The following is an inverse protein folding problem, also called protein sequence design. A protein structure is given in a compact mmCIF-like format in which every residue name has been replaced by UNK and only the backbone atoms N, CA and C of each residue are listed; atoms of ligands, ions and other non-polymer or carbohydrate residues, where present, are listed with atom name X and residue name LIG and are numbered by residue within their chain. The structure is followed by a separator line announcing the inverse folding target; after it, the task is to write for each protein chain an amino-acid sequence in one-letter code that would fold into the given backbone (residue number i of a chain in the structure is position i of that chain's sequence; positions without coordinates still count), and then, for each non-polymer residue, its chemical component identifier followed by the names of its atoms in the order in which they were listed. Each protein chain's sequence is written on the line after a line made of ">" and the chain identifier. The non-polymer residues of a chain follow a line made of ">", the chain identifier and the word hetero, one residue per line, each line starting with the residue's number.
data_IF_391752837228
#
_entry.id   IF_391752837228
#
_cell.length_a   1.000
_cell.length_b   1.000
_cell.length_c   1.000
_cell.angle_alpha   90.00
_cell.angle_beta   90.00
_cell.angle_gamma   90.00
#
_symmetry.space_group_name_H-M   'P 1'
#
loop_
_entity.id
_entity.type
_entity.pdbx_description
1 polymer ?
#
# COMPACT_ATOMS: atom_id res chain seq x y z
N UNK A 1 42.68 -24.28 11.60
CA UNK A 1 42.56 -25.53 12.66
C UNK A 1 41.23 -26.10 12.10
N UNK A 2 41.09 -27.31 11.20
CA UNK A 2 39.68 -27.77 11.09
C UNK A 2 39.20 -28.66 12.25
N UNK A 3 37.49 -28.31 12.05
CA UNK A 3 37.07 -29.45 12.26
C UNK A 3 35.47 -29.72 11.82
N UNK A 4 35.58 -30.72 10.62
CA UNK A 4 34.19 -31.05 10.12
C UNK A 4 33.58 -32.29 11.00
N UNK A 5 32.10 -32.01 11.44
CA UNK A 5 31.20 -32.78 12.14
C UNK A 5 30.13 -33.22 11.10
N UNK A 6 30.07 -34.17 10.78
CA UNK A 6 28.66 -35.12 10.21
C UNK A 6 28.59 -34.32 8.67
N UNK A 7 29.27 -34.69 8.33
CA UNK A 7 29.54 -34.59 5.99
C UNK A 7 28.35 -34.21 5.47
N UNK A 8 27.52 -33.09 5.62
CA UNK A 8 27.06 -32.22 4.38
C UNK A 8 27.23 -30.93 4.52
N UNK A 9 27.65 -30.44 3.52
CA UNK A 9 27.93 -29.18 3.60
C UNK A 9 25.94 -28.01 4.02
N UNK A 10 26.48 -27.26 4.76
CA UNK A 10 25.44 -26.75 5.37
C UNK A 10 24.80 -25.86 4.75
N UNK A 11 25.41 -25.45 3.58
CA UNK A 11 24.73 -25.04 2.61
C UNK A 11 23.45 -25.78 1.79
N UNK A 12 23.43 -26.43 2.07
CA UNK A 12 22.38 -27.37 1.33
C UNK A 12 20.46 -27.16 1.70
N UNK A 13 20.82 -26.40 3.19
CA UNK A 13 19.16 -26.16 3.93
C UNK A 13 18.52 -25.07 3.09
N UNK A 14 19.49 -23.53 2.89
CA UNK A 14 19.21 -22.62 2.19
C UNK A 14 18.78 -22.31 1.03
N UNK A 15 19.23 -22.60 0.09
CA UNK A 15 18.85 -22.79 -1.23
C UNK A 15 17.87 -23.48 -1.81
N UNK A 16 17.71 -24.44 -1.39
CA UNK A 16 16.67 -25.68 -2.21
C UNK A 16 14.95 -24.42 -2.39
N UNK A 17 14.73 -23.85 -1.36
CA UNK A 17 13.56 -23.06 -1.69
C UNK A 17 13.07 -21.81 -2.86
N UNK A 18 14.73 -21.72 -3.03
CA UNK A 18 15.00 -20.08 -4.48
C UNK A 18 14.89 -21.28 -5.64
N UNK A 19 15.42 -22.72 -5.73
CA UNK A 19 15.85 -23.32 -7.01
C UNK A 19 13.84 -24.05 -7.53
N UNK A 20 13.25 -24.40 -6.54
CA UNK A 20 11.68 -23.99 -6.71
C UNK A 20 11.21 -23.17 -7.26
N UNK A 21 11.09 -21.68 -6.91
CA UNK A 21 10.71 -20.82 -7.71
C UNK A 21 11.03 -19.96 -9.18
N UNK A 22 12.05 -20.83 -9.51
CA UNK A 22 12.71 -20.32 -10.73
C UNK A 22 12.86 -21.52 -11.93
N UNK A 23 12.10 -22.60 -11.29
CA UNK A 23 11.87 -23.98 -12.33
C UNK A 23 10.01 -24.47 -12.86
N UNK A 24 9.57 -23.37 -12.24
CA UNK A 24 8.08 -23.31 -12.75
C UNK A 24 7.49 -24.47 -12.37
N UNK A 25 7.81 -25.52 -11.86
CA UNK A 25 7.09 -26.78 -11.26
C UNK A 25 5.83 -26.93 -10.15
N UNK A 26 5.80 -25.62 -9.47
CA UNK A 26 4.73 -24.70 -8.63
C UNK A 26 3.16 -24.30 -9.37
N UNK A 27 3.61 -24.56 -11.14
CA UNK A 27 2.14 -23.91 -11.20
C UNK A 27 1.52 -25.22 -11.76
N UNK A 28 1.82 -26.58 -11.59
CA UNK A 28 1.09 -27.41 -11.85
C UNK A 28 0.27 -27.86 -10.74
N UNK A 29 0.70 -27.57 -9.33
CA UNK A 29 -0.29 -27.82 -8.04
C UNK A 29 -1.74 -26.79 -7.93
N UNK A 30 -1.39 -25.67 -8.10
CA UNK A 30 -2.23 -24.51 -7.76
C UNK A 30 -3.67 -24.40 -8.94
N UNK A 31 -3.13 -25.28 -9.90
CA UNK A 31 -4.31 -25.04 -10.88
C UNK A 31 -5.20 -25.83 -10.81
N UNK A 32 -5.12 -27.03 -9.91
CA UNK A 32 -6.24 -28.03 -9.17
C UNK A 32 -7.36 -27.83 -8.84
N UNK A 33 -7.23 -26.39 -8.14
CA UNK A 33 -8.61 -25.85 -6.89
C UNK A 33 -8.96 -25.14 -7.85
N UNK A 34 -9.50 -24.19 -9.25
CA UNK A 34 -10.30 -23.87 -10.03
C UNK A 34 -10.62 -24.49 -11.38
N UNK A 35 -11.86 -25.16 -10.46
CA UNK A 35 -12.60 -25.76 -11.98
C UNK A 35 -13.81 -24.99 -11.99
N UNK A 36 -13.56 -23.71 -13.35
CA UNK A 36 -15.04 -22.88 -13.36
C UNK A 36 -16.02 -24.21 -14.05
N UNK A 37 -17.45 -24.69 -13.17
CA UNK A 37 -18.43 -24.87 -14.16
C UNK A 37 -18.67 -24.42 -15.49
N UNK A 38 -18.31 -25.58 -16.65
CA UNK A 38 -19.30 -24.84 -18.11
C UNK A 38 -21.06 -24.29 -17.67
N UNK A 39 -21.09 -23.21 -18.33
CA UNK A 39 -22.31 -23.07 -18.94
C UNK A 39 -22.28 -23.39 -20.39
N UNK A 40 -22.92 -24.52 -20.75
CA UNK A 40 -23.68 -24.82 -21.98
C UNK A 40 -23.93 -24.01 -22.97
N UNK A 41 -23.22 -23.78 -23.79
CA UNK A 41 -24.40 -22.58 -25.54
C UNK A 41 -24.70 -23.86 -26.10
N UNK A 42 -25.70 -23.68 -26.53
CA UNK A 42 -26.44 -24.68 -27.10
C UNK A 42 -27.74 -23.45 -27.99
N UNK A 43 -27.04 -23.37 -29.22
CA UNK A 43 -27.59 -22.26 -29.93
C UNK A 43 -27.51 -23.59 -31.57
N UNK A 44 -28.82 -24.10 -31.59
CA UNK A 44 -29.04 -24.12 -33.02
C UNK A 44 -30.71 -24.71 -33.44
N UNK A 45 -31.58 -24.11 -34.03
CA UNK A 45 -32.76 -24.36 -34.09
C UNK A 45 -33.68 -23.52 -35.18
N UNK A 46 -33.04 -23.69 -36.47
CA UNK A 46 -33.94 -23.08 -37.59
C UNK A 46 -35.15 -23.55 -37.66
N UNK A 47 -36.43 -22.83 -38.04
CA UNK A 47 -37.53 -22.90 -38.24
C UNK A 47 -38.47 -21.67 -38.54
N UNK A 48 -38.92 -21.38 -40.13
CA UNK A 48 -39.97 -20.80 -40.33
C UNK A 48 -41.41 -21.60 -40.63
N UNK A 49 -42.56 -20.93 -40.46
CA UNK A 49 -42.69 -20.46 -41.63
C UNK A 49 -43.79 -19.70 -41.98
N UNK A 50 -43.91 -18.73 -43.14
CA UNK A 50 -44.73 -18.12 -43.83
C UNK A 50 -45.93 -17.98 -43.40
N UNK A 51 -46.76 -16.50 -43.66
CA UNK A 51 -47.32 -16.10 -43.73
C UNK A 51 -47.76 -14.77 -44.01
N UNK A 52 -47.73 -14.35 -45.57
CA UNK A 52 -48.27 -12.58 -46.07
C UNK A 52 -49.98 -12.66 -46.13
N UNK A 53 -51.10 -11.84 -46.48
CA UNK A 53 -50.56 -10.09 -46.51
C UNK A 53 -51.91 -9.67 -46.74
N UNK A 54 -51.82 -8.36 -46.49
CA UNK A 54 -52.96 -7.47 -46.27
C UNK A 54 -52.95 -5.52 -46.02
N UNK A 55 -53.68 -4.87 -46.29
CA UNK A 55 -52.88 -3.81 -46.88
C UNK A 55 -53.51 -2.31 -46.29
N UNK A 56 -52.71 -0.93 -46.76
CA UNK A 56 -53.89 -0.06 -46.86
C UNK A 56 -53.60 0.97 -45.03
N UNK A 57 -53.70 2.36 -45.35
CA UNK A 57 -53.56 3.22 -46.09
C UNK A 57 -52.90 4.75 -45.22
N UNK A 58 -52.19 5.80 -45.86
CA UNK A 58 -52.41 6.99 -45.49
C UNK A 58 -51.71 7.45 -44.76
N UNK A 59 -50.58 8.27 -45.36
CA UNK A 59 -49.73 9.61 -45.24
C UNK A 59 -51.12 10.67 -45.51
N UNK A 60 -51.28 11.78 -44.83
CA UNK A 60 -50.69 12.89 -45.23
C UNK A 60 -49.77 13.62 -44.82
N UNK A 61 -49.26 14.98 -45.23
CA UNK A 61 -47.91 15.91 -45.27
C UNK A 61 -49.04 17.18 -44.94
N UNK A 62 -48.13 18.26 -44.58
CA UNK A 62 -48.41 19.73 -44.28
C UNK A 62 -49.42 20.01 -42.94
N UNK A 63 -49.20 21.11 -42.04
CA UNK A 63 -47.89 22.41 -42.00
C UNK A 63 -48.41 22.84 -40.56
N UNK A 64 -46.98 24.03 -40.33
CA UNK A 64 -47.41 24.13 -39.24
C UNK A 64 -47.92 25.27 -38.46
N UNK A 65 -48.26 25.44 -37.24
CA UNK A 65 -48.62 26.06 -36.18
C UNK A 65 -48.50 26.46 -34.63
N UNK A 66 -47.62 27.69 -36.17
CA UNK A 66 -47.05 29.13 -34.61
C UNK A 66 -47.62 29.44 -33.81
N UNK A 67 -47.79 28.48 -32.52
CA UNK A 67 -48.41 29.48 -31.52
C UNK A 67 -47.51 29.39 -30.57
N UNK A 68 -46.97 30.73 -30.11
CA UNK A 68 -46.14 30.88 -29.15
C UNK A 68 -46.69 30.37 -27.58
N UNK A 69 -46.59 29.24 -26.99
CA UNK A 69 -47.16 28.92 -25.78
C UNK A 69 -45.66 29.65 -24.77
N UNK A 70 -46.60 30.73 -24.08
CA UNK A 70 -45.23 31.48 -23.29
C UNK A 70 -44.43 30.24 -22.04
N UNK A 71 -43.29 29.72 -22.57
CA UNK A 71 -42.44 29.53 -21.76
C UNK A 71 -42.58 30.35 -20.24
N UNK A 72 -43.29 29.62 -19.25
CA UNK A 72 -42.80 29.86 -18.40
C UNK A 72 -41.17 29.93 -17.67
N UNK A 73 -40.68 30.53 -16.77
CA UNK A 73 -39.46 30.60 -16.08
C UNK A 73 -39.25 29.38 -15.44
N UNK A 74 -39.09 28.37 -15.84
CA UNK A 74 -38.86 27.48 -14.59
C UNK A 74 -38.15 27.77 -12.91
N UNK A 75 -38.67 27.93 -12.37
CA UNK A 75 -37.84 28.65 -10.97
C UNK A 75 -36.60 27.75 -11.62
N UNK A 76 -35.45 28.01 -11.58
CA UNK A 76 -34.21 27.57 -11.06
C UNK A 76 -34.35 27.15 -9.71
N UNK A 77 -34.92 25.98 -9.08
CA UNK A 77 -35.29 25.96 -7.45
C UNK A 77 -33.42 25.46 -7.43
N UNK A 78 -33.08 26.80 -6.23
CA UNK A 78 -32.06 26.62 -5.23
C UNK A 78 -31.08 25.54 -5.05
N UNK A 79 -29.99 25.94 -6.19
CA UNK A 79 -28.40 25.03 -5.91
C UNK A 79 -29.05 23.20 -4.97
N UNK A 80 -28.97 22.68 -5.18
CA UNK A 80 -28.79 21.50 -4.72
C UNK A 80 -27.67 21.38 -3.17
N UNK A 81 -27.81 21.35 -2.09
CA UNK A 81 -27.04 21.72 -1.40
C UNK A 81 -25.80 20.22 -1.09
N UNK A 82 -25.30 20.38 -2.00
CA UNK A 82 -24.24 19.14 -2.09
C UNK A 82 -24.16 19.19 -0.83
N UNK A 83 -24.30 18.09 -0.80
CA UNK A 83 -24.23 17.04 0.84
C UNK A 83 -22.72 17.82 1.38
N UNK A 84 -22.70 18.24 2.36
CA UNK A 84 -21.28 18.40 3.31
C UNK A 84 -20.97 17.38 3.66
N UNK A 85 -21.75 16.13 4.02
CA UNK A 85 -21.19 14.98 4.56
C UNK A 85 -20.08 14.11 3.23
N UNK A 86 -20.21 14.43 2.15
CA UNK A 86 -18.75 13.99 1.08
C UNK A 86 -17.75 14.98 1.03
N UNK A 87 -17.56 16.37 2.13
CA UNK A 87 -16.38 17.32 2.18
C UNK A 87 -15.82 16.15 3.33
N UNK A 88 -16.13 15.96 4.52
CA UNK A 88 -15.55 15.37 5.56
C UNK A 88 -14.67 14.19 5.57
N UNK A 89 -15.14 13.25 4.12
CA UNK A 89 -14.78 11.69 4.16
C UNK A 89 -13.06 12.00 2.89
N UNK A 90 -13.32 13.35 2.70
CA UNK A 90 -12.04 14.00 1.80
C UNK A 90 -11.00 14.20 2.08
N UNK A 91 -10.84 14.44 3.60
CA UNK A 91 -9.81 14.95 4.58
C UNK A 91 -9.39 13.97 5.61
N UNK A 92 -8.16 13.77 5.37
CA UNK A 92 -7.11 13.15 6.76
C UNK A 92 -7.39 13.14 8.43
N UNK A 93 -8.42 12.49 8.57
CA UNK A 93 -8.82 13.13 9.97
C UNK A 93 -7.52 13.04 11.37
N UNK A 94 -7.85 13.91 12.26
CA UNK A 94 -6.56 14.41 13.04
C UNK A 94 -5.76 12.91 13.92
N UNK A 95 -6.79 12.32 14.06
CA UNK A 95 -6.03 11.29 14.78
C UNK A 95 -5.34 10.09 13.83
N UNK A 96 -5.22 10.02 12.92
CA UNK A 96 -4.36 9.85 11.65
C UNK A 96 -3.30 10.33 11.00
N UNK A 97 -3.14 11.81 10.97
CA UNK A 97 -1.99 12.87 11.53
C UNK A 97 -1.32 12.18 12.58
N UNK A 98 -1.77 12.36 13.79
CA UNK A 98 -0.76 12.19 14.97
C UNK A 98 -0.71 11.01 14.98
N UNK A 99 -0.96 9.56 14.71
CA UNK A 99 -0.58 8.28 14.18
C UNK A 99 0.63 8.65 13.47
N UNK A 100 0.59 9.01 12.65
CA UNK A 100 1.59 8.97 11.27
C UNK A 100 2.87 10.01 11.67
N UNK A 101 2.58 11.12 12.73
CA UNK A 101 4.03 11.71 13.13
C UNK A 101 4.24 10.97 14.59
N UNK A 102 3.50 10.37 15.34
CA UNK A 102 3.84 9.03 16.12
C UNK A 102 5.19 8.37 15.63
N UNK A 103 4.83 7.68 14.80
CA UNK A 103 5.20 6.69 14.08
C UNK A 103 6.99 7.10 13.78
N UNK A 104 7.63 7.67 13.42
CA UNK A 104 8.69 8.24 13.42
C UNK A 104 9.53 8.76 14.43
N UNK A 105 8.75 8.93 15.48
CA UNK A 105 9.12 9.72 16.73
C UNK A 105 9.84 8.08 17.50
N UNK A 106 8.42 6.97 17.13
CA UNK A 106 8.98 6.04 18.42
C UNK A 106 10.17 5.10 18.17
N UNK A 107 10.30 5.41 16.37
CA UNK A 107 11.31 4.76 15.85
C UNK A 107 12.53 5.34 16.12
N UNK A 108 12.83 6.58 16.37
CA UNK A 108 13.69 7.00 16.20
C UNK A 108 14.22 7.32 17.61
N UNK A 109 13.26 7.37 18.47
CA UNK A 109 13.25 7.50 20.16
C UNK A 109 13.86 6.04 20.45
N UNK A 110 13.12 4.72 19.82
CA UNK A 110 12.75 3.56 20.31
C UNK A 110 14.39 3.30 20.25
N UNK A 111 15.29 3.54 19.38
CA UNK A 111 16.43 2.93 18.79
C UNK A 111 17.58 4.04 19.49
N UNK A 112 17.62 5.19 19.71
CA UNK A 112 18.71 6.17 20.04
C UNK A 112 18.19 5.80 21.74
N UNK A 113 17.51 5.51 22.44
CA UNK A 113 17.04 5.27 23.48
C UNK A 113 17.70 4.20 24.00
N UNK A 114 16.99 2.91 23.46
CA UNK A 114 18.23 1.41 23.03
C UNK A 114 19.77 1.57 22.92
N UNK A 115 20.08 2.41 22.40
CA UNK A 115 21.39 2.35 22.03
C UNK A 115 22.19 2.72 23.10
N UNK A 116 21.71 3.75 23.32
CA UNK A 116 22.41 4.22 24.45
C UNK A 116 21.92 3.36 26.06
N UNK A 117 21.64 2.56 26.05
CA UNK A 117 21.41 2.09 27.06
C UNK A 117 22.53 0.54 27.38
N UNK A 118 22.78 0.36 25.77
CA UNK A 118 23.86 -1.01 25.69
C UNK A 118 24.86 -0.06 26.62
N UNK A 119 25.54 -1.62 27.27
CA UNK A 119 27.11 -1.36 27.51
C UNK A 119 28.39 -1.53 26.27
N UNK A 120 28.93 -0.58 27.13
CA UNK A 120 30.20 -0.37 25.96
C UNK A 120 29.89 0.49 24.60
N UNK A 121 29.02 0.96 24.63
CA UNK A 121 28.60 1.88 23.57
C UNK A 121 27.30 0.44 22.28
N UNK A 122 26.78 1.22 21.72
CA UNK A 122 26.22 0.54 20.24
C UNK A 122 26.66 0.95 19.14
N UNK A 123 27.11 0.43 18.16
CA UNK A 123 27.44 0.68 16.81
C UNK A 123 26.67 0.57 15.98
N UNK A 124 25.83 2.10 15.38
CA UNK A 124 24.50 2.29 14.65
C UNK A 124 24.62 1.77 13.57
N UNK A 125 26.08 1.47 13.22
CA UNK A 125 26.41 1.33 11.88
C UNK A 125 26.35 -0.18 10.83
N UNK A 126 27.16 -0.80 12.15
CA UNK A 126 26.79 -2.62 11.82
C UNK A 126 25.54 -3.53 12.40
N UNK A 127 25.33 -2.65 14.05
CA UNK A 127 24.19 -3.14 14.42
C UNK A 127 23.23 -2.60 14.22
N UNK A 128 22.01 -3.96 13.95
CA UNK A 128 20.73 -3.36 13.45
C UNK A 128 19.66 -3.05 14.75
N UNK A 129 18.60 -2.31 14.35
CA UNK A 129 17.50 -2.01 14.67
C UNK A 129 16.91 -3.09 15.46
N UNK A 130 17.18 -4.11 15.09
CA UNK A 130 16.59 -5.61 15.84
C UNK A 130 17.13 -6.23 16.62
N UNK A 131 18.33 -5.52 16.81
CA UNK A 131 19.63 -6.54 17.33
C UNK A 131 19.40 -5.55 18.99
N UNK A 132 18.78 -4.35 19.03
CA UNK A 132 18.41 -3.57 20.30
C UNK A 132 16.52 -4.03 20.50
N UNK A 133 16.04 -4.66 19.83
CA UNK A 133 15.18 -5.47 20.69
C UNK A 133 15.12 -7.33 20.71
N UNK A 134 16.69 -7.66 20.80
CA UNK A 134 16.93 -9.10 20.83
C UNK A 134 17.08 -9.51 22.06
N UNK A 135 16.61 -10.59 22.34
CA UNK A 135 16.56 -11.19 23.76
C UNK A 135 17.68 -11.00 24.76
N UNK A 136 18.58 -10.80 24.27
CA UNK A 136 19.98 -11.02 24.96
C UNK A 136 20.52 -9.21 25.22
N UNK A 137 19.56 -8.37 24.44
CA UNK A 137 19.76 -6.40 24.92
C UNK A 137 19.04 -6.00 26.08
N UNK A 138 21.09 -5.36 26.55
CA UNK A 138 20.11 -4.34 27.63
C UNK A 138 18.99 -3.62 27.16
N UNK A 139 18.05 -3.50 28.37
CA UNK A 139 16.32 -2.59 28.24
C UNK A 139 15.95 -2.92 27.00
N UNK A 140 15.82 -3.92 26.54
CA UNK A 140 15.07 -4.27 24.91
C UNK A 140 13.89 -3.77 25.06
N UNK A 141 13.35 -3.96 25.92
CA UNK A 141 11.44 -3.24 26.13
C UNK A 141 11.21 -1.95 25.25
N UNK A 142 12.59 -1.13 25.45
CA UNK A 142 12.62 0.18 24.90
C UNK A 142 12.89 0.27 23.33
N UNK A 143 13.61 -1.10 22.76
CA UNK A 143 13.12 -0.77 21.23
C UNK A 143 11.63 -1.83 20.95
N UNK A 144 11.22 -3.18 21.85
CA UNK A 144 10.08 -3.79 21.50
C UNK A 144 9.16 -2.55 21.49
N UNK A 145 8.95 -1.38 22.46
CA UNK A 145 7.53 -0.36 22.48
C UNK A 145 7.90 0.40 21.62
N UNK A 146 9.08 0.69 21.18
CA UNK A 146 9.20 1.15 19.73
C UNK A 146 8.88 0.86 18.63
N UNK A 147 9.11 -0.09 18.37
CA UNK A 147 8.38 -1.35 17.53
C UNK A 147 7.23 -1.33 17.34
N UNK A 148 6.35 -1.57 18.36
CA UNK A 148 4.77 -2.04 18.70
C UNK A 148 4.18 -0.87 18.51
N UNK A 149 4.71 0.32 19.24
CA UNK A 149 3.81 1.55 18.83
C UNK A 149 4.28 1.96 17.29
N UNK A 150 4.89 1.63 16.70
CA UNK A 150 5.42 2.31 15.02
C UNK A 150 4.86 1.42 14.25
N UNK A 151 4.36 0.05 14.62
CA UNK A 151 3.62 -1.44 13.80
C UNK A 151 2.16 -0.73 13.60
N UNK A 152 1.64 -0.24 15.53
CA UNK A 152 0.29 0.47 15.84
C UNK A 152 -0.32 1.41 14.94
N UNK A 153 0.87 2.69 14.58
CA UNK A 153 0.76 3.89 13.96
C UNK A 153 0.69 3.27 12.85
N UNK A 154 1.31 2.49 11.93
CA UNK A 154 0.92 2.26 10.45
C UNK A 154 -0.61 1.82 10.33
N UNK A 155 -1.40 0.65 11.41
CA UNK A 155 -2.15 0.53 11.13
C UNK A 155 -3.50 1.24 11.34
N UNK A 156 -3.09 2.41 12.53
CA UNK A 156 -3.94 3.60 12.75
C UNK A 156 -4.07 4.43 11.59
N UNK A 157 -2.72 4.48 11.03
CA UNK A 157 -2.96 5.42 9.75
C UNK A 157 -3.42 5.09 8.78
N UNK A 158 -3.27 3.40 8.10
CA UNK A 158 -4.19 3.02 7.42
C UNK A 158 -5.81 3.25 7.30
N UNK A 159 -6.07 3.13 8.81
CA UNK A 159 -7.31 3.10 8.90
C UNK A 159 -8.16 4.48 8.69
N UNK A 160 -7.14 5.27 8.72
CA UNK A 160 -7.41 7.12 8.60
C UNK A 160 -7.24 7.44 7.09
N UNK A 161 -6.39 6.40 6.13
CA UNK A 161 -6.52 7.16 5.14
C UNK A 161 -7.22 6.92 3.58
N UNK A 162 -8.59 6.97 4.24
CA UNK A 162 -9.65 6.87 3.24
C UNK A 162 -9.71 7.44 1.81
N UNK A 163 -9.49 8.87 1.63
CA UNK A 163 -9.14 9.34 0.65
C UNK A 163 -8.12 7.90 -0.42
N UNK A 164 -6.77 7.19 -0.03
CA UNK A 164 -6.82 6.09 -0.92
C UNK A 164 -7.43 4.86 -1.19
N UNK A 165 -6.49 4.42 -2.49
CA UNK A 165 -7.09 3.04 -2.36
C UNK A 165 -7.42 1.91 -1.61
N UNK A 166 -8.39 1.13 -1.46
CA UNK A 166 -8.32 -0.31 -0.38
C UNK A 166 -6.53 -0.51 -0.41
N UNK A 167 -6.39 -0.95 -1.73
CA UNK A 167 -5.12 -2.27 -1.71
C UNK A 167 -3.71 -1.54 -0.90
N UNK A 168 -3.70 -0.23 -1.61
CA UNK A 168 -2.57 0.42 -0.51
C UNK A 168 -2.85 0.23 0.94
N UNK A 169 -3.94 0.86 1.64
CA UNK A 169 -4.45 0.95 2.85
C UNK A 169 -4.28 -0.66 3.65
N UNK A 170 -4.40 -1.38 2.81
CA UNK A 170 -4.50 -2.83 3.50
C UNK A 170 -3.34 -3.40 3.42
N UNK A 171 -2.53 -2.97 2.44
CA UNK A 171 -0.54 -2.74 2.49
C UNK A 171 0.19 -2.06 3.40
N UNK A 172 -0.42 -0.80 3.74
CA UNK A 172 0.19 0.23 5.03
C UNK A 172 0.19 -1.09 6.42
N UNK A 173 -0.97 -1.28 6.05
CA UNK A 173 -1.74 -2.23 7.69
C UNK A 173 -1.07 -3.26 7.72
N UNK A 174 -0.94 -4.15 6.36
CA UNK A 174 -0.26 -5.32 6.66
C UNK A 174 1.39 -4.99 7.18
N UNK A 175 1.57 -3.97 6.47
CA UNK A 175 3.43 -3.37 7.32
C UNK A 175 3.64 -3.00 8.57
N UNK A 176 2.49 -2.35 9.22
CA UNK A 176 2.43 -2.25 10.68
C UNK A 176 2.19 -3.80 10.95
N UNK A 177 1.61 -4.89 10.93
CA UNK A 177 0.86 -6.30 11.37
C UNK A 177 2.36 -6.38 11.32
N UNK A 178 3.09 -7.14 10.14
CA UNK A 178 4.58 -6.96 10.37
C UNK A 178 5.48 -6.84 11.15
N UNK A 179 5.42 -5.10 11.45
CA UNK A 179 6.07 -4.54 12.48
C UNK A 179 5.68 -5.27 13.96
N UNK A 180 4.45 -5.38 14.03
CA UNK A 180 4.10 -6.13 15.83
C UNK A 180 4.59 -7.19 15.58
N UNK A 181 4.54 -8.43 14.46
CA UNK A 181 5.16 -9.27 14.26
C UNK A 181 6.81 -9.63 14.97
N UNK A 182 7.43 -8.67 14.24
CA UNK A 182 8.59 -8.36 14.54
C UNK A 182 9.35 -8.17 16.18
N UNK A 183 8.05 -7.17 16.82
CA UNK A 183 8.93 -7.04 17.99
C UNK A 183 8.11 -8.48 19.10
N UNK A 184 7.44 -9.41 18.46
CA UNK A 184 6.75 -10.38 19.02
C UNK A 184 7.55 -11.25 18.74
N UNK A 185 8.04 -11.21 17.45
CA UNK A 185 9.30 -12.59 17.27
C UNK A 185 10.60 -11.80 17.62
N UNK A 186 11.56 -11.66 18.87
CA UNK A 186 12.45 -11.28 18.70
C UNK A 186 13.74 -12.18 18.23
N UNK A 187 14.85 -11.49 17.64
CA UNK A 187 15.88 -11.67 17.82
C UNK A 187 16.74 -12.67 19.49
N UNK A 188 17.36 -14.27 18.86
CA UNK A 188 18.04 -14.66 19.82
C UNK A 188 18.85 -13.96 20.27
N UNK A 189 19.18 -14.29 21.75
CA UNK A 189 20.52 -13.73 22.03
C UNK A 189 21.78 -14.07 21.21
N UNK A 190 23.25 -13.33 20.73
CA UNK A 190 23.96 -13.05 20.25
C UNK A 190 23.77 -13.00 18.66
N UNK A 191 24.48 -13.73 17.81
CA UNK A 191 24.67 -13.32 16.17
C UNK A 191 23.71 -14.41 15.73
N UNK A 192 23.02 -15.21 16.02
CA UNK A 192 22.12 -15.94 15.79
C UNK A 192 20.55 -15.50 15.35
N UNK A 193 20.49 -15.87 13.45
CA UNK A 193 19.47 -15.93 12.90
C UNK A 193 17.79 -15.97 13.37
N UNK A 194 16.84 -15.83 13.25
CA UNK A 194 15.45 -15.91 14.04
C UNK A 194 14.45 -16.11 12.20
N UNK A 195 14.13 -17.50 12.27
CA UNK A 195 13.47 -17.49 10.88
C UNK A 195 11.73 -17.19 10.76
N UNK A 196 11.48 -16.92 12.05
CA UNK A 196 10.27 -16.10 12.23
C UNK A 196 9.86 -14.71 12.38
N UNK A 197 11.41 -14.14 13.31
CA UNK A 197 11.67 -12.60 12.77
C UNK A 197 11.83 -12.12 11.27
N UNK A 198 12.94 -12.82 10.50
CA UNK A 198 13.15 -12.95 9.30
C UNK A 198 12.12 -12.42 8.36
N UNK A 199 11.14 -13.39 8.63
CA UNK A 199 9.38 -13.61 7.70
C UNK A 199 9.02 -12.36 8.17
N UNK A 200 8.55 -12.17 9.38
CA UNK A 200 7.92 -11.28 10.09
C UNK A 200 8.51 -9.14 9.02
N UNK A 201 9.73 -9.15 9.56
CA UNK A 201 10.29 -8.66 8.78
C UNK A 201 10.57 -8.53 7.19
N UNK A 202 10.68 -9.12 6.25
CA UNK A 202 10.60 -8.99 4.71
C UNK A 202 8.63 -8.75 4.20
N UNK A 203 8.09 -8.70 5.72
CA UNK A 203 6.62 -9.07 4.95
C UNK A 203 6.39 -7.07 5.54
N UNK A 204 7.15 -6.97 6.60
CA UNK A 204 6.76 -5.46 7.33
C UNK A 204 7.55 -4.30 5.76
N UNK A 205 8.87 -4.75 5.61
CA UNK A 205 9.42 -3.69 5.11
C UNK A 205 9.20 -4.01 3.45
N UNK A 206 8.64 -5.28 3.00
CA UNK A 206 8.28 -5.77 1.44
C UNK A 206 6.63 -4.72 1.32
N UNK A 207 6.15 -4.77 2.36
CA UNK A 207 4.55 -4.03 2.27
C UNK A 207 4.64 -2.66 2.19
N UNK A 208 5.58 -1.95 3.42
CA UNK A 208 6.05 -0.59 4.03
C UNK A 208 6.09 -0.06 2.43
N UNK A 209 7.45 -0.67 1.58
CA UNK A 209 7.90 -0.43 0.60
C UNK A 209 6.77 -0.34 -0.98
N UNK A 210 5.93 -1.59 -0.88
CA UNK A 210 5.17 -1.20 -1.88
C UNK A 210 3.32 -0.56 -1.95
N UNK A 211 3.47 -0.08 -0.63
CA UNK A 211 2.12 0.29 -0.18
C UNK A 211 1.33 1.41 -1.42
N UNK A 212 2.71 2.56 -2.08
CA UNK A 212 2.71 3.39 -2.39
C UNK A 212 2.25 3.22 -3.84
N UNK A 213 2.33 2.40 -4.40
CA UNK A 213 2.11 2.02 -5.76
C UNK A 213 0.83 1.41 -6.13
N UNK A 214 -0.04 0.94 -4.65
CA UNK A 214 -1.27 0.68 -5.03
C UNK A 214 -2.42 1.51 -4.15
N UNK A 215 -1.66 2.76 -3.92
CA UNK A 215 -2.36 3.80 -2.95
C UNK A 215 -3.20 4.97 -3.81
N UNK A 216 -2.85 4.74 -4.94
CA UNK A 216 -3.22 6.16 -5.89
C UNK A 216 -5.11 5.71 -6.64
N UNK A 217 -5.90 6.60 -5.89
CA UNK A 217 -7.31 6.24 -6.51
C UNK A 217 -7.93 6.12 -7.84
N UNK A 218 -8.91 5.21 -8.00
CA UNK A 218 -8.76 4.83 -9.43
C UNK A 218 -9.28 6.04 -10.20
N UNK A 219 -8.70 6.59 -10.96
CA UNK A 219 -9.06 7.50 -12.16
C UNK A 219 -10.40 7.28 -12.90
N UNK A 220 -11.58 8.44 -12.16
CA UNK A 220 -12.44 8.26 -12.93
C UNK A 220 -12.36 9.19 -14.31
N UNK A 221 -13.11 8.18 -15.12
CA UNK A 221 -12.93 8.53 -16.91
C UNK A 221 -12.93 10.04 -17.00
N UNK A 222 -12.37 10.65 -17.27
CA UNK A 222 -12.80 12.16 -16.99
C UNK A 222 -12.86 12.59 -18.81
N UNK A 223 -14.07 13.07 -19.19
CA UNK A 223 -14.66 13.62 -20.56
C UNK A 223 -14.23 14.64 -20.93
N UNK A 224 -13.04 14.88 -20.97
CA UNK A 224 -12.07 16.20 -21.53
C UNK A 224 -11.08 15.42 -22.15
N UNK A 225 -11.08 16.50 -22.95
CA UNK A 225 -10.07 16.51 -24.28
C UNK A 225 -8.14 16.97 -23.63
N UNK A 226 -7.92 16.62 -22.87
CA UNK A 226 -6.35 15.86 -22.50
C UNK A 226 -6.27 14.69 -22.73
N UNK A 227 -5.28 14.72 -23.68
CA UNK A 227 -4.92 13.32 -24.01
C UNK A 227 -4.69 12.14 -22.74
N UNK A 228 -5.16 10.97 -23.08
CA UNK A 228 -5.78 10.60 -21.47
C UNK A 228 -3.68 9.81 -20.84
N UNK A 229 -3.38 10.10 -21.64
CA UNK A 229 -1.82 8.62 -21.21
C UNK A 229 -1.02 10.42 -20.40
N UNK A 230 -1.22 11.67 -20.81
CA UNK A 230 -0.31 12.58 -20.24
C UNK A 230 -1.13 13.22 -18.67
N UNK A 231 -2.01 13.06 -19.08
CA UNK A 231 -2.60 13.17 -17.52
C UNK A 231 -2.51 12.29 -16.21
N UNK A 232 -2.74 11.31 -16.98
CA UNK A 232 -2.69 10.00 -15.95
C UNK A 232 -1.65 9.63 -15.48
N UNK A 233 -0.42 9.65 -16.04
CA UNK A 233 1.23 9.77 -15.72
C UNK A 233 1.76 10.66 -14.73
N UNK A 234 1.48 12.13 -14.72
CA UNK A 234 1.96 12.86 -14.26
C UNK A 234 1.02 13.00 -12.81
N UNK A 235 0.23 12.12 -12.55
CA UNK A 235 -0.56 11.88 -11.31
C UNK A 235 0.28 10.94 -10.95
N UNK A 236 0.60 9.83 -11.61
CA UNK A 236 1.02 8.68 -11.36
C UNK A 236 2.37 8.65 -10.65
N UNK A 237 3.69 9.75 -11.08
CA UNK A 237 4.72 9.62 -11.26
C UNK A 237 5.08 9.99 -9.25
N UNK A 238 4.42 10.73 -8.85
CA UNK A 238 5.05 11.12 -7.09
C UNK A 238 4.78 9.90 -6.45
N UNK A 239 3.91 8.97 -7.26
CA UNK A 239 3.77 7.75 -6.15
C UNK A 239 4.53 6.33 -7.13
N UNK A 240 5.01 6.64 -7.99
CA UNK A 240 5.87 5.58 -8.38
C UNK A 240 7.57 6.06 -7.77
N UNK A 241 7.79 7.41 -7.26
CA UNK A 241 8.79 7.92 -6.90
C UNK A 241 9.05 7.59 -5.31
N UNK A 242 7.57 7.85 -5.07
CA UNK A 242 7.68 7.52 -3.26
C UNK A 242 7.84 5.38 -3.56
N UNK A 243 7.42 4.63 -3.93
CA UNK A 243 7.69 3.66 -4.05
C UNK A 243 9.15 2.91 -4.36
N UNK A 244 9.69 3.51 -4.82
CA UNK A 244 11.17 3.31 -5.67
C UNK A 244 12.00 4.09 -4.72
N UNK A 245 11.78 5.21 -3.93
CA UNK A 245 12.51 6.23 -2.86
C UNK A 245 11.96 4.61 -1.50
N UNK A 246 11.57 3.96 -1.10
CA UNK A 246 11.41 3.16 -0.54
C UNK A 246 11.85 1.98 -0.86
N UNK A 247 11.76 1.26 -1.89
CA UNK A 247 12.43 0.15 -2.26
C UNK A 247 14.12 0.21 -2.21
N UNK A 248 14.38 1.24 -2.77
CA UNK A 248 15.95 1.41 -3.17
C UNK A 248 16.91 1.20 -1.67
N UNK A 249 16.38 1.97 -0.49
CA UNK A 249 16.81 1.62 0.54
C UNK A 249 16.96 0.06 1.27
N UNK A 250 15.72 -0.25 1.24
CA UNK A 250 14.89 -1.82 1.48
C UNK A 250 16.05 -2.50 0.46
N UNK A 251 16.48 -2.73 -0.70
CA UNK A 251 17.17 -3.08 -1.46
C UNK A 251 18.55 -3.33 -0.81
N UNK A 252 18.90 -2.00 -1.04
CA UNK A 252 20.30 -1.89 0.16
C UNK A 252 20.60 -2.14 1.10
N UNK A 253 19.43 -2.56 2.34
CA UNK A 253 19.52 -3.52 3.12
C UNK A 253 19.40 -4.84 3.26
N UNK A 254 18.39 -5.23 2.20
CA UNK A 254 18.60 -6.51 1.96
C UNK A 254 19.97 -7.38 1.63
N UNK A 255 20.74 -5.98 0.51
CA UNK A 255 22.13 -6.88 -0.07
C UNK A 255 23.25 -6.86 1.17
N UNK A 256 23.34 -5.79 2.32
CA UNK A 256 23.79 -5.70 3.09
C UNK A 256 23.96 -6.66 3.98
N UNK A 257 22.71 -7.25 4.45
CA UNK A 257 21.97 -8.36 5.25
C UNK A 257 22.89 -9.43 4.28
N UNK A 258 22.04 -9.56 3.10
CA UNK A 258 22.50 -10.90 2.46
C UNK A 258 24.26 -11.25 2.00
N UNK A 259 24.99 -10.12 1.89
CA UNK A 259 26.38 -10.63 1.84
C UNK A 259 27.39 -10.32 2.73
N UNK A 260 26.18 -10.15 3.99
CA UNK A 260 27.42 -9.78 5.47
C UNK A 260 28.13 -8.89 5.29
N UNK A 261 27.49 -7.72 4.81
CA UNK A 261 28.23 -6.41 4.71
C UNK A 261 28.43 -5.38 5.78
N UNK A 262 29.44 -4.69 6.01
CA UNK A 262 29.46 -3.72 7.53
C UNK A 262 28.33 -3.04 7.64
N UNK A 263 27.54 -2.36 6.60
CA UNK A 263 26.35 -1.62 7.21
C UNK A 263 25.29 -1.88 7.24
N UNK A 264 24.81 -3.20 7.59
CA UNK A 264 23.74 -3.35 7.55
C UNK A 264 22.47 -2.53 8.46
N UNK A 265 22.85 -2.01 9.53
CA UNK A 265 22.52 -1.33 10.74
C UNK A 265 22.46 -0.02 10.19
N UNK A 266 23.09 0.94 9.47
CA UNK A 266 23.15 1.99 8.79
C UNK A 266 21.71 1.60 7.90
N UNK A 267 22.15 0.86 6.72
CA UNK A 267 21.15 0.77 5.51
C UNK A 267 19.52 0.27 6.24
N UNK A 268 19.38 -0.47 7.70
CA UNK A 268 17.90 -0.84 7.93
C UNK A 268 17.79 0.46 8.70
N UNK A 269 18.37 1.38 9.37
CA UNK A 269 17.70 2.98 9.42
C UNK A 269 17.73 3.74 8.68
N UNK A 270 18.27 3.59 7.51
CA UNK A 270 17.85 4.83 6.42
C UNK A 270 16.62 3.97 5.66
N UNK A 271 16.50 2.38 5.81
CA UNK A 271 15.14 1.63 4.86
C UNK A 271 14.02 2.39 6.02
N UNK A 272 14.14 2.02 7.43
CA UNK A 272 13.09 1.87 8.21
C UNK A 272 12.39 2.98 8.64
N UNK A 273 13.79 4.52 8.30
CA UNK A 273 13.21 5.81 9.19
C UNK A 273 12.50 5.99 7.57
N UNK A 274 12.66 5.74 6.47
CA UNK A 274 12.37 6.26 5.21
C UNK A 274 10.80 5.94 5.13
N UNK A 275 10.22 4.36 5.77
CA UNK A 275 9.33 3.71 5.38
C UNK A 275 8.33 4.28 6.73
N UNK A 276 8.90 4.77 8.00
CA UNK A 276 8.14 5.73 9.04
C UNK A 276 7.88 7.03 8.33
N UNK A 277 8.49 7.36 7.66
CA UNK A 277 8.43 9.02 7.26
C UNK A 277 7.10 9.14 6.41
N UNK A 278 7.27 7.97 5.49
CA UNK A 278 6.90 8.08 3.84
C UNK A 278 4.77 8.26 4.45
N UNK A 279 4.09 7.44 5.50
CA UNK A 279 2.80 7.58 5.81
C UNK A 279 2.55 9.29 6.32
N UNK A 280 3.22 10.03 6.99
CA UNK A 280 3.39 11.28 7.30
C UNK A 280 3.32 12.21 5.70
N UNK A 281 4.45 12.12 5.31
CA UNK A 281 4.39 13.04 4.19
C UNK A 281 2.88 12.86 3.37
N UNK A 282 2.32 11.78 3.47
CA UNK A 282 1.19 11.39 2.19
C UNK A 282 -0.38 12.23 3.19
N UNK A 283 -0.02 11.67 4.37
CA UNK A 283 -1.17 12.47 4.94
C UNK A 283 -1.16 13.87 5.63
N UNK A 284 -0.08 14.36 5.78
CA UNK A 284 0.36 15.79 5.60
C UNK A 284 -0.29 16.42 4.15
N UNK A 285 0.08 15.81 2.66
CA UNK A 285 0.18 16.33 1.20
C UNK A 285 -1.57 16.21 1.04
N UNK A 286 -2.56 14.95 1.66
CA UNK A 286 -4.06 14.71 1.30
C UNK A 286 -4.55 16.25 2.35
N UNK A 287 -4.06 16.35 3.37
CA UNK A 287 -4.46 17.58 4.49
C UNK A 287 -4.30 18.57 3.78
N UNK A 288 -3.22 19.08 3.02
CA UNK A 288 -3.00 20.37 2.03
C UNK A 288 -3.65 20.78 0.99
N UNK A 289 -3.42 19.47 0.12
CA UNK A 289 -4.94 19.31 -0.90
C UNK A 289 -6.58 19.51 -0.55
N UNK A 290 -6.62 19.53 0.35
CA UNK A 290 -8.19 19.31 0.86
C UNK A 290 -8.34 20.95 1.63
N UNK A 291 -7.41 21.86 1.66
CA UNK A 291 -7.47 23.39 2.30
C UNK A 291 -8.98 23.95 2.06
N UNK A 292 -9.74 25.04 2.65
CA UNK A 292 -10.89 25.34 2.10
C UNK A 292 -10.95 26.25 0.99
N UNK A 293 -12.35 26.49 0.44
CA UNK A 293 -12.16 26.72 -0.79
C UNK A 293 -11.78 28.00 -1.26
N UNK A 294 -11.55 28.85 -1.71
CA UNK A 294 -10.90 30.35 -1.91
C UNK A 294 -12.36 31.05 -1.27
N UNK A 295 -12.47 31.82 -0.79
CA UNK A 295 -13.57 32.72 -0.20
C UNK A 295 -13.81 33.46 -1.52
N UNK A 296 -15.21 33.50 -1.72
CA UNK A 296 -15.53 33.75 -3.54
C UNK A 296 -15.71 35.54 -2.82
N UNK A 297 -14.87 36.13 -4.17
CA UNK A 297 -15.08 37.81 -3.91
C UNK A 297 -16.36 37.98 -4.25
N UNK A 298 -16.92 38.65 -2.79
CA UNK A 298 -18.23 39.57 -3.06
C UNK A 298 -18.42 40.53 -3.83
N UNK A 299 -19.03 40.64 -5.12
CA UNK A 299 -18.75 41.67 -6.20
C UNK A 299 -20.30 42.04 -5.85
#
# INVERSE_FOLDING_TARGET
>A
MSTKINGRPILAGIVEPYRDWCSGRLRASILKVIRPTRVGADNHGCEGPIGRPGPELRTPVFAPDLRARCLTPVPVTRARRVSTYGAGMRVVPGWALASAVAAPILLVGGWTLGAARQPGGFDQITGTISALAAVGATDRWIMTLGLAGLGLCHCVTAAGLRPLAPAGRALLALGGMGTLAVAAFPLPSGDGGSVPHTLAAAVAFGALALWPALAPPRAKPTTGYAGPTAGYLRRRAPWVALAVGLLLPVAWFVVEMAAGGERVGLAERVAAGAEALAPLLVAAGLRRGAGPPPAGRRD
#
